data_IF_456273661893
#
_entry.id   IF_456273661893
#
_cell.length_a   1.000
_cell.length_b   1.000
_cell.length_c   1.000
_cell.angle_alpha   90.00
_cell.angle_beta   90.00
_cell.angle_gamma   90.00
#
_symmetry.space_group_name_H-M   'P 1'
#
loop_
_entity.id
_entity.type
_entity.pdbx_description
1 polymer ?
#
# COMPACT_ATOMS: atom_id res chain seq x y z
N UNK A 1 1.55 14.43 -3.74
CA UNK A 1 1.45 13.18 -4.37
C UNK A 1 1.04 12.90 -5.86
N UNK A 2 2.23 12.25 -6.29
CA UNK A 2 2.14 12.29 -8.06
C UNK A 2 1.59 11.41 -8.41
N UNK A 3 0.17 11.18 -7.96
CA UNK A 3 -1.37 10.77 -8.88
C UNK A 3 -1.16 11.05 -10.20
N UNK A 4 -0.83 10.50 -11.42
CA UNK A 4 -1.02 10.78 -12.87
C UNK A 4 -2.47 10.34 -13.02
N UNK A 5 -3.71 10.99 -13.69
CA UNK A 5 -4.35 10.30 -14.13
C UNK A 5 -4.34 9.47 -15.39
N UNK A 6 -4.72 8.28 -15.21
CA UNK A 6 -4.87 7.12 -15.23
C UNK A 6 -3.91 5.73 -15.26
N UNK A 7 -3.42 5.84 -13.94
CA UNK A 7 -2.24 4.92 -12.93
C UNK A 7 -3.70 3.81 -12.69
N UNK A 8 -3.06 2.52 -12.80
CA UNK A 8 -4.04 1.63 -12.00
C UNK A 8 -3.18 1.28 -10.99
N UNK A 9 -4.04 1.37 -9.85
CA UNK A 9 -3.79 1.05 -8.48
C UNK A 9 -4.47 -0.57 -7.60
N UNK A 10 -3.60 -1.39 -7.61
CA UNK A 10 -3.86 -2.10 -6.89
C UNK A 10 -4.10 -2.01 -5.20
N UNK A 11 -5.35 -2.49 -4.83
CA UNK A 11 -5.20 -2.38 -3.41
C UNK A 11 -5.52 -4.10 -2.60
N UNK A 12 -4.63 -3.73 -1.53
CA UNK A 12 -4.44 -5.42 -0.61
C UNK A 12 -4.90 -5.25 0.75
N UNK A 13 -5.46 -5.98 1.31
CA UNK A 13 -5.78 -6.49 2.87
C UNK A 13 -7.24 -5.37 3.10
N UNK A 14 -7.69 -4.90 2.05
CA UNK A 14 -9.00 -3.89 2.30
C UNK A 14 -9.73 -4.89 3.19
N UNK A 15 -10.19 -4.28 4.14
CA UNK A 15 -11.53 -4.80 5.11
C UNK A 15 -12.26 -4.17 5.89
N UNK A 16 -13.44 -4.42 7.05
CA UNK A 16 -14.10 -3.34 7.42
C UNK A 16 -13.41 -2.12 8.01
N UNK A 17 -11.96 -2.34 8.81
CA UNK A 17 -11.62 -1.07 9.62
C UNK A 17 -10.91 -0.42 8.25
N UNK A 18 -10.97 -0.75 7.46
CA UNK A 18 -10.35 0.35 6.03
C UNK A 18 -11.05 2.01 5.88
N UNK A 19 -10.50 2.87 5.79
CA UNK A 19 -11.54 3.87 5.35
C UNK A 19 -11.85 4.07 3.93
N UNK A 20 -13.24 4.19 3.40
CA UNK A 20 -13.48 3.90 2.47
C UNK A 20 -13.56 5.76 1.77
N UNK A 21 -13.19 6.66 2.28
CA UNK A 21 -12.48 8.36 2.12
C UNK A 21 -11.36 8.13 1.02
N UNK A 22 -10.62 7.03 2.14
CA UNK A 22 -9.18 7.12 0.86
C UNK A 22 -8.99 6.58 -0.16
N UNK A 23 -9.73 5.44 -0.22
CA UNK A 23 -10.18 4.76 -1.92
C UNK A 23 -10.92 5.62 -2.61
N UNK A 24 -11.80 6.56 -2.20
CA UNK A 24 -12.36 7.62 -3.11
C UNK A 24 -11.69 8.78 -3.17
N UNK A 25 -10.81 9.38 -2.88
CA UNK A 25 -9.85 10.41 -2.94
C UNK A 25 -8.75 9.61 -4.11
N UNK A 26 -8.41 8.31 -3.79
CA UNK A 26 -7.17 7.75 -5.00
C UNK A 26 -7.88 7.66 -6.33
N UNK A 27 -9.21 7.22 -6.41
CA UNK A 27 -10.05 6.57 -7.22
C UNK A 27 -10.15 8.06 -8.06
N UNK A 28 -10.39 8.82 -7.33
CA UNK A 28 -10.79 10.72 -7.88
C UNK A 28 -9.30 11.37 -8.26
N UNK A 29 -8.18 10.92 -7.58
CA UNK A 29 -6.87 11.39 -8.27
C UNK A 29 -6.21 10.54 -9.39
N UNK A 30 -6.19 9.12 -9.34
CA UNK A 30 -6.10 8.14 -10.57
C UNK A 30 -7.11 8.52 -11.56
N UNK A 31 -8.29 8.38 -11.38
CA UNK A 31 -9.40 8.62 -12.05
C UNK A 31 -9.63 7.37 -13.19
N UNK A 32 -9.22 6.22 -12.32
CA UNK A 32 -9.43 5.03 -12.50
C UNK A 32 -10.04 3.94 -10.90
N UNK A 33 -10.58 2.77 -10.64
CA UNK A 33 -11.52 2.02 -10.00
C UNK A 33 -9.92 1.16 -9.55
N UNK A 34 -10.05 0.82 -8.26
CA UNK A 34 -8.58 0.16 -7.65
C UNK A 34 -9.39 -1.23 -7.46
N UNK A 35 -8.16 -1.64 -8.07
CA UNK A 35 -8.16 -3.01 -8.52
C UNK A 35 -7.76 -4.15 -7.29
N UNK A 36 -8.30 -5.20 -7.01
CA UNK A 36 -8.28 -5.96 -5.84
C UNK A 36 -7.16 -6.67 -5.85
N UNK A 37 -6.80 -7.25 -4.93
CA UNK A 37 -5.60 -8.57 -4.57
C UNK A 37 -5.54 -9.86 -5.80
N UNK A 38 -6.93 -9.92 -6.32
CA UNK A 38 -7.58 -10.95 -7.32
C UNK A 38 -6.98 -10.65 -8.24
N UNK A 39 -6.93 -9.50 -8.45
CA UNK A 39 -6.30 -8.60 -9.74
C UNK A 39 -4.83 -9.21 -10.05
N UNK A 40 -4.67 -9.92 -11.27
CA UNK A 40 -3.39 -10.55 -12.03
C UNK A 40 -2.81 -9.44 -13.02
N UNK A 41 -3.99 -8.07 -13.13
CA UNK A 41 -3.35 -6.90 -13.97
C UNK A 41 -1.61 -6.35 -13.00
N UNK A 42 -0.90 -5.80 -14.09
CA UNK A 42 -0.26 -4.87 -13.58
C UNK A 42 -0.29 -3.94 -13.84
N UNK A 43 0.44 -3.08 -12.29
CA UNK A 43 -0.35 -1.44 -11.86
C UNK A 43 0.73 -0.56 -11.83
N UNK A 44 0.66 0.35 -11.49
CA UNK A 44 1.55 1.71 -11.59
C UNK A 44 1.59 1.91 -10.40
N UNK A 45 1.00 1.88 -9.15
CA UNK A 45 1.29 1.83 -7.69
C UNK A 45 0.36 0.66 -7.11
N UNK A 46 0.89 0.73 -5.64
CA UNK A 46 0.14 -0.68 -5.13
C UNK A 46 -0.15 -0.39 -3.90
N UNK A 47 -1.90 -0.79 -2.77
CA UNK A 47 -1.87 0.03 -1.95
C UNK A 47 -2.01 -1.45 -1.22
N UNK A 48 -1.26 -1.55 0.35
CA UNK A 48 -1.91 -1.96 1.32
C UNK A 48 -1.94 -2.01 2.60
N UNK A 49 -3.33 -2.69 3.54
CA UNK A 49 -3.73 -2.17 4.17
C UNK A 49 -3.13 -2.90 4.96
N UNK A 50 -1.74 -2.76 6.20
CA UNK A 50 -1.64 -3.43 6.67
C UNK A 50 -1.38 -3.55 8.32
N UNK A 51 -1.25 -4.30 8.94
CA UNK A 51 -1.67 -4.47 10.51
C UNK A 51 -0.14 -5.21 11.23
N UNK A 52 -0.56 -5.08 12.16
CA UNK A 52 0.80 -5.44 12.93
C UNK A 52 0.61 -7.58 13.13
N UNK A 53 -0.61 -7.61 13.14
CA UNK A 53 -1.32 -9.31 13.19
C UNK A 53 -1.25 -9.69 12.05
N UNK A 54 -1.12 -9.10 11.15
CA UNK A 54 -1.82 -9.42 9.65
C UNK A 54 -0.57 -10.59 9.24
N UNK A 55 0.82 -10.65 9.26
CA UNK A 55 1.78 -11.40 9.23
C UNK A 55 3.40 -11.00 9.35
N UNK A 56 3.69 -11.49 8.31
CA UNK A 56 5.12 -10.85 8.01
C UNK A 56 5.29 -9.61 6.57
N UNK A 57 5.32 -8.50 6.96
CA UNK A 57 5.57 -7.39 6.02
C UNK A 57 6.46 -7.36 4.87
N UNK A 58 7.39 -8.00 5.17
CA UNK A 58 8.60 -8.14 3.92
C UNK A 58 7.75 -9.29 2.87
N UNK A 59 7.52 -9.94 3.21
CA UNK A 59 6.89 -10.90 2.37
C UNK A 59 5.55 -10.26 1.04
N UNK A 60 5.06 -9.30 2.00
CA UNK A 60 3.67 -8.56 1.56
C UNK A 60 4.45 -7.34 0.52
N UNK A 61 5.59 -6.75 0.99
CA UNK A 61 6.13 -5.80 0.48
C UNK A 61 6.67 -6.72 -0.85
N UNK A 62 6.92 -7.46 -0.50
CA UNK A 62 7.94 -8.54 -1.76
C UNK A 62 7.12 -8.87 -2.95
N UNK A 63 5.83 -9.51 -2.37
CA UNK A 63 4.23 -9.59 -3.53
C UNK A 63 3.77 -8.15 -4.34
N UNK A 64 3.44 -7.08 -3.49
CA UNK A 64 3.33 -5.91 -4.05
C UNK A 64 4.18 -5.92 -5.30
N UNK A 65 5.80 -5.87 -4.78
CA UNK A 65 6.41 -5.41 -5.71
C UNK A 65 6.20 -6.28 -7.21
N UNK A 66 6.08 -7.28 -7.34
CA UNK A 66 5.41 -8.18 -8.02
C UNK A 66 4.26 -7.98 -9.13
N UNK A 67 3.58 -6.95 -8.72
CA UNK A 67 2.35 -6.47 -9.44
C UNK A 67 2.53 -5.38 -9.71
N UNK A 68 3.58 -4.46 -9.54
CA UNK A 68 4.46 -3.31 -9.75
C UNK A 68 4.96 -3.35 -11.71
N UNK A 69 4.46 -2.78 -12.49
CA UNK A 69 4.75 -2.82 -14.27
C UNK A 69 6.30 -1.80 -14.07
N UNK A 70 6.34 -0.95 -13.24
CA UNK A 70 7.59 0.10 -12.86
C UNK A 70 8.33 0.08 -11.62
N UNK A 71 9.48 1.01 -11.50
CA UNK A 71 9.34 1.66 -10.12
C UNK A 71 8.36 2.40 -9.58
N UNK A 72 7.31 1.70 -8.95
CA UNK A 72 5.75 2.27 -8.90
C UNK A 72 5.96 2.90 -7.32
N UNK A 73 5.45 3.69 -6.59
CA UNK A 73 5.14 3.79 -5.28
C UNK A 73 4.72 2.82 -4.91
N UNK A 74 4.75 2.06 -3.34
CA UNK A 74 3.57 1.60 -2.50
C UNK A 74 3.32 1.98 -1.47
N UNK A 75 2.13 2.44 -1.40
CA UNK A 75 1.57 3.11 -0.03
C UNK A 75 1.16 2.14 1.22
N UNK A 76 1.74 2.16 1.77
CA UNK A 76 1.53 1.37 3.02
C UNK A 76 0.51 2.39 4.13
N UNK A 77 -0.70 1.87 4.67
CA UNK A 77 -1.95 2.17 5.05
C UNK A 77 -1.57 1.28 6.75
N UNK A 78 -1.15 2.03 7.83
CA UNK A 78 -0.97 1.36 8.88
C UNK A 78 -2.07 1.77 9.96
N UNK A 79 -2.78 1.66 11.15
CA UNK A 79 -3.44 2.01 11.54
C UNK A 79 -2.76 3.07 12.95
N UNK A 80 -3.04 3.93 12.59
CA UNK A 80 -2.61 5.15 13.95
C UNK A 80 -2.43 4.57 15.28
N UNK A 81 -1.55 5.23 15.77
CA UNK A 81 -0.59 4.90 16.64
C UNK A 81 -1.35 4.88 18.13
N UNK A 82 -2.37 4.35 18.42
CA UNK A 82 -3.58 3.93 19.33
C UNK A 82 -4.72 3.11 19.03
N UNK A 83 -4.37 2.40 17.90
CA UNK A 83 -5.79 1.18 17.23
C UNK A 83 -4.39 0.04 17.89
N UNK A 84 -5.34 -0.90 17.81
CA UNK A 84 -4.57 -2.20 17.84
C UNK A 84 -4.51 -2.69 16.56
N UNK A 85 -2.99 -2.98 16.05
CA UNK A 85 -2.49 -3.70 14.62
C UNK A 85 -1.64 -2.13 14.19
N UNK A 86 -1.64 -1.56 15.36
CA UNK A 86 -0.15 -0.73 14.75
C UNK A 86 0.86 -0.62 14.69
N UNK A 87 1.46 -0.33 13.77
CA UNK A 87 3.17 -0.99 13.42
C UNK A 87 3.80 0.38 13.15
N UNK A 88 4.94 0.09 13.96
CA UNK A 88 5.44 1.56 14.07
C UNK A 88 6.55 1.40 12.81
N UNK A 89 6.58 3.25 12.12
CA UNK A 89 7.12 3.61 11.21
C UNK A 89 8.79 3.16 11.24
N UNK A 90 9.50 2.91 12.52
CA UNK A 90 10.65 1.93 12.47
C UNK A 90 10.18 0.59 11.64
N UNK A 91 9.55 -0.27 12.35
CA UNK A 91 9.61 -1.66 11.67
C UNK A 91 8.98 -1.54 10.12
N UNK A 92 8.78 -0.75 9.69
CA UNK A 92 7.95 -0.48 8.36
C UNK A 92 9.35 -0.15 8.01
N UNK A 93 9.83 0.56 8.01
CA UNK A 93 11.25 1.00 7.27
C UNK A 93 12.23 0.12 7.29
N UNK A 94 13.01 -0.93 8.31
CA UNK A 94 13.22 -2.15 8.21
C UNK A 94 13.29 -3.00 7.67
N UNK A 95 11.68 -3.68 7.60
CA UNK A 95 10.98 -4.48 6.35
C UNK A 95 10.96 -3.74 4.92
N UNK A 96 10.92 -2.56 4.77
CA UNK A 96 11.12 -1.67 3.06
C UNK A 96 12.25 -2.04 3.02
N UNK A 97 13.81 -1.71 4.05
CA UNK A 97 15.12 -2.27 3.44
C UNK A 97 15.28 -3.39 3.59
N UNK A 98 15.08 -3.97 3.82
CA UNK A 98 14.60 -6.09 3.89
C UNK A 98 14.24 -6.54 2.72
N UNK A 99 13.09 -5.99 1.79
CA UNK A 99 12.53 -5.89 0.75
C UNK A 99 12.89 -5.78 -0.56
N UNK A 100 14.05 -4.37 -0.40
CA UNK A 100 14.90 -3.90 -1.26
C UNK A 100 14.19 -2.71 -1.77
N UNK A 101 13.30 -1.78 -1.25
CA UNK A 101 12.59 -1.10 -1.32
C UNK A 101 13.47 0.03 -0.50
N UNK A 102 13.37 1.52 -1.08
CA UNK A 102 13.84 2.42 -0.58
C UNK A 102 12.47 3.69 -0.14
N UNK A 103 12.92 3.66 1.16
CA UNK A 103 11.70 4.48 1.69
C UNK A 103 11.47 6.14 1.64
N UNK A 104 10.79 6.87 0.22
CA UNK A 104 10.83 7.74 -0.16
C UNK A 104 10.13 9.15 0.70
N UNK A 105 8.84 8.29 1.58
CA UNK A 105 8.07 9.28 2.40
C UNK A 105 7.05 8.81 3.56
N UNK A 106 7.58 9.13 4.45
CA UNK A 106 6.53 8.88 5.55
C UNK A 106 5.88 9.97 6.62
N UNK A 107 4.98 10.16 6.53
CA UNK A 107 3.44 11.02 6.50
C UNK A 107 3.03 10.16 7.92
N UNK A 108 3.31 10.79 9.22
CA UNK A 108 2.49 10.62 10.66
C UNK A 108 1.54 11.12 11.02
#
# INVERSE_FOLDING_TARGET
>A
MGIQSGYLVLERGFGSDCDEAIRSEISAATGSDLLDENSQEVVDAVITWWREDDGDLIDELVDCLTYLSESGPIWLLTPKASRPGHVEPSDIQDAAQTAGLSLTSTLA
#
